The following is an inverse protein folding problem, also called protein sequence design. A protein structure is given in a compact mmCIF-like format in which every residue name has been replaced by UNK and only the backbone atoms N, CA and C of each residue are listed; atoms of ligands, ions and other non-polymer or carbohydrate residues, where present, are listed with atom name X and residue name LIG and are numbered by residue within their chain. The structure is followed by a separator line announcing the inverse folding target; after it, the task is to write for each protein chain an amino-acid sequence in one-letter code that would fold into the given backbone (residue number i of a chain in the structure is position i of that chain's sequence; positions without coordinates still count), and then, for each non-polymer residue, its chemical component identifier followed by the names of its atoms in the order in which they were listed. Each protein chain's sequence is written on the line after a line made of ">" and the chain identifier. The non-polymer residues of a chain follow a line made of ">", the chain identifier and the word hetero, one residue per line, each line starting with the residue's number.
data_IF_829524159623
#
_entry.id   IF_829524159623
#
_cell.length_a   1.000
_cell.length_b   1.000
_cell.length_c   1.000
_cell.angle_alpha   90.00
_cell.angle_beta   90.00
_cell.angle_gamma   90.00
#
_symmetry.space_group_name_H-M   'P 1'
#
loop_
_entity.id
_entity.type
_entity.pdbx_description
1 polymer ?
#
# COMPACT_ATOMS: atom_id res chain seq x y z
N UNK A 1 -3.34 -6.39 -2.79
CA UNK A 1 -2.03 -7.01 -3.25
C UNK A 1 -2.12 -8.39 -3.34
N UNK A 2 -1.93 -9.27 -4.09
CA UNK A 2 -0.42 -10.31 -4.23
C UNK A 2 0.57 -9.87 -4.35
N UNK A 3 1.60 -10.92 -3.79
CA UNK A 3 2.81 -11.00 -3.67
C UNK A 3 3.69 -10.56 -4.78
N UNK A 4 3.34 -8.65 -5.09
CA UNK A 4 4.17 -8.44 -6.24
C UNK A 4 5.56 -8.79 -6.37
N UNK A 5 6.56 -9.23 -6.30
CA UNK A 5 7.33 -9.54 -6.58
C UNK A 5 8.58 -8.41 -6.71
N UNK A 6 9.92 -8.31 -5.97
CA UNK A 6 10.47 -7.40 -5.95
C UNK A 6 9.61 -5.54 -6.03
N UNK A 7 8.99 -5.78 -5.77
CA UNK A 7 8.09 -4.04 -5.22
C UNK A 7 8.40 -2.98 -4.78
N UNK A 8 9.85 -3.20 -4.38
CA UNK A 8 10.24 -1.98 -4.25
C UNK A 8 11.36 -1.68 -4.86
N UNK A 9 11.92 -2.72 -5.82
CA UNK A 9 12.65 -2.44 -7.25
C UNK A 9 11.75 -1.66 -7.96
N UNK A 10 10.51 -2.07 -7.93
CA UNK A 10 9.15 -1.35 -9.06
C UNK A 10 8.92 -0.10 -8.78
N UNK A 11 8.82 0.33 -7.33
CA UNK A 11 8.63 1.39 -6.51
C UNK A 11 9.56 2.26 -7.09
N UNK A 12 10.99 1.80 -7.00
CA UNK A 12 11.88 2.93 -7.30
C UNK A 12 11.73 3.35 -8.85
N UNK A 13 11.77 2.20 -9.30
CA UNK A 13 11.77 2.57 -10.75
C UNK A 13 10.62 3.50 -11.21
N UNK A 14 9.78 3.45 -10.55
CA UNK A 14 8.72 4.35 -10.78
C UNK A 14 9.21 6.14 -10.32
N UNK A 15 9.64 6.10 -9.12
CA UNK A 15 9.92 6.88 -8.94
C UNK A 15 11.43 7.48 -9.43
N UNK A 16 11.78 7.05 -10.15
CA UNK A 16 13.20 7.45 -10.68
C UNK A 16 12.89 8.24 -12.06
N UNK A 17 11.67 7.81 -12.71
CA UNK A 17 11.09 8.02 -13.80
C UNK A 17 10.17 8.72 -13.75
N UNK A 18 9.79 9.65 -13.15
CA UNK A 18 8.75 10.86 -12.40
C UNK A 18 9.05 11.74 -12.47
N UNK A 19 8.47 12.68 -13.30
CA UNK A 19 9.33 14.16 -12.93
C UNK A 19 9.05 14.90 -11.92
N UNK A 20 10.10 15.54 -11.48
CA UNK A 20 10.31 16.43 -10.10
C UNK A 20 8.67 17.48 -10.40
N UNK A 21 7.75 16.93 -8.97
CA UNK A 21 6.58 17.71 -8.63
C UNK A 21 5.48 16.62 -9.34
N UNK A 22 6.18 15.72 -10.38
CA UNK A 22 4.97 14.58 -10.52
C UNK A 22 4.37 13.89 -9.36
N UNK A 23 2.83 13.36 -9.43
CA UNK A 23 1.88 12.61 -8.53
C UNK A 23 2.19 11.15 -9.07
N UNK A 24 2.89 10.54 -7.87
CA UNK A 24 2.82 9.02 -8.09
C UNK A 24 1.58 8.33 -6.82
N UNK A 25 0.26 7.81 -7.50
CA UNK A 25 -0.70 7.22 -7.41
C UNK A 25 -0.61 5.51 -7.08
N UNK A 26 -0.67 5.21 -5.55
CA UNK A 26 -0.40 3.38 -5.63
C UNK A 26 -1.62 3.37 -5.16
N UNK A 27 -2.52 2.15 -5.92
CA UNK A 27 -4.11 1.77 -5.87
C UNK A 27 -3.86 0.38 -4.82
N UNK A 28 -4.93 -0.26 -5.08
CA UNK A 28 -5.30 -1.42 -4.02
C UNK A 28 -3.89 -1.90 -3.17
N UNK A 29 -3.67 -0.85 -2.36
CA UNK A 29 -2.97 -1.54 -1.12
C UNK A 29 -3.59 -1.61 0.15
N UNK A 30 -3.54 -2.89 0.63
CA UNK A 30 -4.18 -3.83 1.32
C UNK A 30 -3.51 -3.42 3.09
N UNK A 31 -4.65 -2.77 3.95
CA UNK A 31 -4.97 -2.23 5.03
C UNK A 31 -5.31 -3.50 6.35
N UNK A 32 -4.36 -3.46 7.15
CA UNK A 32 -4.77 -4.54 8.24
C UNK A 32 -4.60 -3.24 9.40
N UNK A 33 -4.40 -2.16 9.52
CA UNK A 33 -3.98 -1.31 10.78
C UNK A 33 -5.12 -0.76 11.31
N UNK A 34 -5.43 -0.92 12.36
CA UNK A 34 -6.76 -0.66 13.31
C UNK A 34 -6.98 -1.97 14.43
N UNK A 35 -7.64 -1.58 15.27
CA UNK A 35 -7.35 -2.83 16.43
C UNK A 35 -8.87 -3.31 16.00
N UNK A 36 -9.26 -2.62 15.21
CA UNK A 36 -10.74 -3.83 14.97
C UNK A 36 -10.45 -4.90 13.36
N UNK A 37 -8.85 -4.17 12.63
CA UNK A 37 -8.60 -4.98 11.43
C UNK A 37 -7.67 -5.85 12.21
N UNK A 38 -6.87 -5.40 13.11
CA UNK A 38 -6.41 -6.86 13.89
C UNK A 38 -6.66 -7.79 14.58
N UNK A 39 -8.19 -7.63 15.21
CA UNK A 39 -9.18 -8.47 15.45
C UNK A 39 -9.54 -9.19 14.41
N UNK A 40 -9.46 -8.19 13.13
CA UNK A 40 -10.39 -9.17 12.06
C UNK A 40 -9.52 -9.88 11.03
N UNK A 41 -8.07 -9.50 11.41
CA UNK A 41 -7.14 -9.91 10.25
C UNK A 41 -7.16 -11.16 10.12
N UNK A 42 -7.26 -12.18 10.84
CA UNK A 42 -7.23 -13.35 10.48
C UNK A 42 -8.46 -13.85 9.62
N UNK A 43 -9.17 -13.33 9.98
CA UNK A 43 -10.71 -13.59 8.93
C UNK A 43 -10.61 -12.42 7.70
N UNK A 44 -10.16 -11.73 7.69
CA UNK A 44 -9.85 -10.71 6.55
C UNK A 44 -9.08 -11.37 5.50
N UNK A 45 -7.51 -11.79 6.39
CA UNK A 45 -6.64 -12.48 5.48
C UNK A 45 -7.26 -13.94 4.87
N UNK A 46 -7.76 -14.83 6.02
CA UNK A 46 -8.43 -15.70 5.14
C UNK A 46 -9.71 -15.52 4.27
N UNK A 47 -10.64 -14.47 4.17
CA UNK A 47 -11.50 -14.28 3.16
C UNK A 47 -10.67 -13.42 2.02
N UNK A 48 -9.85 -12.60 2.42
CA UNK A 48 -9.31 -12.28 1.14
C UNK A 48 -8.07 -13.69 0.33
N UNK A 49 -7.59 -14.45 1.09
CA UNK A 49 -6.64 -15.80 0.24
C UNK A 49 -7.07 -16.03 -0.90
N UNK A 50 -8.39 -16.22 -0.90
CA UNK A 50 -9.12 -16.68 -2.16
C UNK A 50 -8.81 -15.58 -2.93
N UNK A 51 -8.95 -14.65 -2.93
CA UNK A 51 -8.34 -13.57 -3.57
C UNK A 51 -7.28 -13.16 -4.24
N UNK A 52 -5.86 -14.03 -3.42
CA UNK A 52 -4.32 -13.77 -3.47
C UNK A 52 -3.97 -12.74 -2.31
N UNK A 53 -5.11 -12.46 -1.65
CA UNK A 53 -4.42 -11.79 -0.48
C UNK A 53 -3.41 -12.38 0.51
N UNK A 54 -2.37 -11.88 0.69
CA UNK A 54 -1.59 -13.06 1.61
C UNK A 54 -1.14 -11.69 3.16
N UNK A 55 -0.59 -12.17 4.30
CA UNK A 55 -0.10 -11.94 5.25
C UNK A 55 1.04 -10.60 4.86
N UNK A 56 1.88 -11.52 4.21
CA UNK A 56 3.27 -10.54 3.79
C UNK A 56 2.76 -9.44 2.46
N UNK A 57 1.77 -9.79 1.76
CA UNK A 57 1.26 -8.61 1.10
C UNK A 57 0.35 -7.73 1.48
N UNK A 58 0.04 -8.14 2.55
CA UNK A 58 -0.16 -7.07 3.67
C UNK A 58 0.73 -5.83 4.15
N UNK A 59 2.01 -6.78 4.63
CA UNK A 59 3.30 -5.92 5.11
C UNK A 59 4.07 -5.14 4.00
N UNK A 60 3.84 -5.90 3.15
CA UNK A 60 4.45 -4.98 1.50
C UNK A 60 3.73 -3.63 1.18
N UNK A 61 2.37 -3.38 1.73
CA UNK A 61 1.17 -2.24 1.58
C UNK A 61 2.09 -1.51 2.65
N UNK A 62 2.01 -2.39 3.99
CA UNK A 62 2.72 -0.72 4.99
C UNK A 62 4.03 -0.18 4.52
N UNK A 63 4.77 -0.81 4.37
CA UNK A 63 6.18 -0.64 4.16
C UNK A 63 5.99 0.26 3.01
N UNK A 64 5.80 0.01 1.61
CA UNK A 64 5.71 1.33 0.23
C UNK A 64 4.69 1.80 0.75
N UNK A 65 3.71 2.11 1.66
CA UNK A 65 3.46 3.54 2.70
C UNK A 65 3.97 4.28 3.15
N UNK A 66 5.23 3.53 3.90
CA UNK A 66 5.97 4.37 4.56
C UNK A 66 7.37 4.28 4.13
N UNK A 67 8.20 3.51 2.63
CA UNK A 67 8.43 4.07 1.36
C UNK A 67 8.13 6.01 0.94
N UNK A 68 7.22 5.71 0.55
CA UNK A 68 6.00 6.84 -0.06
C UNK A 68 6.59 8.27 1.25
N UNK A 69 5.60 7.93 2.23
CA UNK A 69 6.18 9.12 3.10
C UNK A 69 7.79 9.41 3.14
N UNK A 70 8.87 8.72 2.98
CA UNK A 70 9.96 9.19 3.07
C UNK A 70 10.57 10.04 1.75
N UNK A 71 9.68 9.59 0.97
CA UNK A 71 10.46 9.86 -0.29
C UNK A 71 9.98 10.94 -0.91
N UNK A 72 8.06 10.97 -0.94
CA UNK A 72 7.60 11.93 -1.39
C UNK A 72 7.15 13.14 -0.43
N UNK A 73 6.68 14.31 -0.86
CA UNK A 73 5.91 14.97 -0.50
C UNK A 73 4.05 15.35 -0.09
N UNK A 74 3.57 16.06 0.40
CA UNK A 74 2.10 15.71 0.54
C UNK A 74 1.33 14.76 0.25
N UNK A 75 1.49 13.85 1.09
CA UNK A 75 1.62 12.67 1.10
C UNK A 75 -0.08 12.53 1.62
N UNK A 76 -0.98 11.46 0.85
CA UNK A 76 -2.60 11.27 1.52
C UNK A 76 -2.93 10.27 1.10
N UNK A 77 -3.44 9.68 2.24
CA UNK A 77 -4.04 8.13 1.97
C UNK A 77 -5.66 8.43 2.54
N UNK A 78 -6.47 7.58 1.39
CA UNK A 78 -8.26 7.48 1.32
C UNK A 78 -8.03 6.02 1.06
N UNK A 79 -9.24 5.26 2.35
CA UNK A 79 -9.59 4.25 2.98
C UNK A 79 -10.94 4.00 2.35
N UNK A 80 -11.06 2.49 1.97
CA UNK A 80 -12.37 2.07 1.50
C UNK A 80 -12.41 0.86 2.41
N UNK A 81 -13.76 0.39 2.13
CA UNK A 81 -14.23 -1.12 2.37
C UNK A 81 -13.80 -1.45 4.24
N UNK A 82 -14.83 -0.72 4.55
CA UNK A 82 -14.50 -1.03 6.61
C UNK A 82 -12.56 -0.53 6.60
N UNK A 83 -11.70 0.41 6.29
CA UNK A 83 -10.64 0.48 5.99
C UNK A 83 -9.69 -0.76 6.03
N UNK A 84 -10.36 -1.61 5.24
CA UNK A 84 -9.59 -2.72 4.49
C UNK A 84 -8.37 -2.48 3.66
N UNK A 85 -8.74 -1.74 2.67
CA UNK A 85 -8.24 -1.19 1.40
C UNK A 85 -7.75 0.18 1.76
N UNK A 86 -7.10 0.83 1.08
CA UNK A 86 -6.68 2.19 0.67
C UNK A 86 -5.39 2.50 -0.83
N UNK A 87 -5.93 3.86 -1.17
CA UNK A 87 -4.61 4.35 -1.91
C UNK A 87 -4.10 5.21 -1.04
N UNK A 88 -2.27 5.50 -1.75
CA UNK A 88 -1.75 6.43 -1.35
C UNK A 88 -1.55 7.54 -2.68
N UNK A 89 -1.10 8.34 -2.31
CA UNK A 89 -1.22 9.87 -3.47
C UNK A 89 -0.07 10.67 -2.80
N UNK A 90 1.00 11.09 -3.41
CA UNK A 90 1.67 11.93 -2.62
C UNK A 90 2.73 13.12 -4.53
N UNK A 91 3.41 13.89 -4.12
CA UNK A 91 4.45 14.42 -5.20
C UNK A 91 5.73 14.21 -4.98
N UNK A 92 6.51 13.53 -5.90
CA UNK A 92 8.02 13.74 -6.35
C UNK A 92 8.58 14.92 -5.79
N UNK A 93 9.73 14.85 -4.68
CA UNK A 93 10.07 16.01 -3.85
C UNK A 93 11.05 16.59 -5.44
#
# INVERSE_FOLDING_TARGET
>A
MSIIPDYKSAYYNLLSNVKKQGEIIIGDMQLASGRLARLKSKLTISLAKKYGGTYEGHQNSLELYSMMKKELVDVKKREFLLKSYFYCIGKKK
#
